data_IF_385280828051
#
_entry.id   IF_385280828051
#
_cell.length_a   1.000
_cell.length_b   1.000
_cell.length_c   1.000
_cell.angle_alpha   90.00
_cell.angle_beta   90.00
_cell.angle_gamma   90.00
#
_symmetry.space_group_name_H-M   'P 1'
#
loop_
_entity.id
_entity.type
_entity.pdbx_description
1 polymer ?
#
# COMPACT_ATOMS: atom_id res chain seq x y z
N UNK A 1 11.31 9.63 13.92
CA UNK A 1 9.97 10.49 13.19
C UNK A 1 9.01 11.07 14.53
N UNK A 2 8.72 12.31 14.77
CA UNK A 2 7.44 13.01 15.71
C UNK A 2 6.28 13.22 15.30
N UNK A 3 5.36 12.38 15.78
CA UNK A 3 4.14 11.84 15.51
C UNK A 3 3.38 13.54 16.09
N UNK A 4 2.45 14.00 15.50
CA UNK A 4 1.60 14.81 16.19
C UNK A 4 0.41 14.08 16.22
N UNK A 5 -0.37 14.02 17.16
CA UNK A 5 -1.74 13.38 17.25
C UNK A 5 -2.77 14.08 17.65
N UNK A 6 -4.22 13.84 17.26
CA UNK A 6 -5.54 14.28 17.37
C UNK A 6 -6.43 13.19 17.41
N UNK A 7 -7.25 13.46 18.29
CA UNK A 7 -8.52 12.02 18.17
C UNK A 7 -9.20 12.95 19.05
N UNK A 8 -10.77 12.04 18.07
CA UNK A 8 -12.28 13.10 19.01
C UNK A 8 -12.90 11.48 18.61
N UNK A 9 -13.86 11.37 19.35
CA UNK A 9 -14.93 10.53 19.22
C UNK A 9 -16.24 11.01 19.71
N UNK A 10 -17.29 10.98 18.91
CA UNK A 10 -18.62 11.64 19.09
C UNK A 10 -19.92 10.95 18.91
N UNK A 11 -20.59 10.76 19.37
CA UNK A 11 -22.12 9.73 19.36
C UNK A 11 -22.37 10.14 17.98
N UNK A 12 -22.97 11.21 17.41
CA UNK A 12 -23.25 11.65 16.52
C UNK A 12 -24.86 12.27 17.03
N UNK A 13 -26.00 13.32 16.09
CA UNK A 13 -26.92 13.17 16.25
C UNK A 13 -27.67 12.13 16.61
N UNK A 14 -27.98 11.71 16.19
CA UNK A 14 -29.43 10.39 15.93
C UNK A 14 -28.95 8.79 16.52
N UNK A 15 -27.97 9.21 17.09
CA UNK A 15 -27.41 7.46 18.24
C UNK A 15 -27.70 8.18 19.21
N UNK A 16 -27.67 7.34 20.70
CA UNK A 16 -27.75 7.40 21.92
C UNK A 16 -26.55 6.81 22.82
N UNK A 17 -25.60 6.16 21.86
CA UNK A 17 -24.61 5.23 22.60
C UNK A 17 -23.76 5.74 21.16
N UNK A 18 -22.77 5.26 21.79
CA UNK A 18 -21.01 5.14 20.97
C UNK A 18 -20.63 4.11 20.78
N UNK A 19 -20.88 3.22 20.24
CA UNK A 19 -20.74 1.74 19.61
C UNK A 19 -18.98 1.56 19.16
N UNK A 20 -18.32 2.86 18.31
CA UNK A 20 -17.16 3.00 18.31
C UNK A 20 -15.96 3.18 19.41
N UNK A 21 -14.85 2.88 18.93
CA UNK A 21 -13.90 2.53 20.11
C UNK A 21 -12.77 3.19 19.60
N UNK A 22 -11.77 3.57 19.87
CA UNK A 22 -10.22 4.26 19.28
C UNK A 22 -9.22 4.02 19.99
N UNK A 23 -7.90 3.82 19.92
CA UNK A 23 -6.91 3.68 20.68
C UNK A 23 -5.69 4.75 20.26
N UNK A 24 -5.08 5.70 20.89
CA UNK A 24 -4.13 6.44 20.56
C UNK A 24 -2.77 6.39 21.66
N UNK A 25 -2.02 5.70 21.28
CA UNK A 25 -0.93 5.06 22.20
C UNK A 25 0.63 5.69 21.28
N UNK A 26 0.45 6.95 21.88
CA UNK A 26 2.34 7.59 21.43
C UNK A 26 3.61 6.86 21.99
N UNK A 27 3.17 5.76 23.39
CA UNK A 27 4.58 5.00 23.04
C UNK A 27 4.95 4.29 22.25
N UNK A 28 3.96 3.73 21.75
CA UNK A 28 3.95 2.30 20.83
C UNK A 28 3.99 2.93 19.26
N UNK A 29 3.45 4.26 19.30
CA UNK A 29 3.29 4.90 17.75
C UNK A 29 1.89 3.82 17.24
N UNK A 30 1.00 3.60 18.51
CA UNK A 30 -0.18 2.53 17.75
C UNK A 30 -0.98 3.33 17.61
N UNK A 31 -2.01 3.29 16.23
CA UNK A 31 -3.42 3.93 16.28
C UNK A 31 -4.42 2.89 16.20
N UNK A 32 -5.75 3.01 16.48
CA UNK A 32 -6.62 2.34 16.22
C UNK A 32 -8.08 2.48 16.32
N UNK A 33 -9.05 2.48 15.02
CA UNK A 33 -10.59 2.80 14.93
C UNK A 33 -11.05 1.46 14.80
N UNK A 34 -12.20 1.23 15.40
CA UNK A 34 -12.86 0.12 15.35
C UNK A 34 -14.62 0.98 15.86
N UNK A 35 -15.44 -0.09 14.73
CA UNK A 35 -16.51 0.31 14.31
C UNK A 35 -17.92 -0.64 14.90
N UNK A 36 -18.24 -0.70 16.26
CA UNK A 36 -18.92 -1.96 16.65
C UNK A 36 -20.06 -2.05 16.05
N UNK A 37 -20.85 -3.46 15.73
CA UNK A 37 -22.05 -3.78 15.11
C UNK A 37 -22.63 -4.78 15.95
N UNK A 38 -23.58 -5.03 16.09
CA UNK A 38 -24.25 -5.92 17.17
C UNK A 38 -25.49 -5.67 17.70
N UNK A 39 -25.82 -4.46 17.75
CA UNK A 39 -26.77 -3.19 18.72
C UNK A 39 -26.43 -2.99 19.95
N UNK A 40 -26.90 -2.05 20.44
CA UNK A 40 -26.28 -1.01 21.43
C UNK A 40 -25.19 -2.26 22.41
N UNK A 41 -25.16 -2.47 22.98
CA UNK A 41 -24.55 -3.68 23.64
C UNK A 41 -24.12 -4.18 23.16
N UNK A 42 -23.84 -4.75 22.31
CA UNK A 42 -23.39 -5.74 21.33
C UNK A 42 -21.74 -4.88 20.68
N UNK A 43 -22.35 -4.22 19.99
CA UNK A 43 -21.08 -3.17 19.42
C UNK A 43 -20.04 -2.62 20.54
N UNK A 44 -20.55 -2.29 21.69
CA UNK A 44 -19.44 -1.64 22.46
C UNK A 44 -18.54 -2.41 22.48
N UNK A 45 -19.20 -3.58 23.47
CA UNK A 45 -18.08 -5.01 23.78
C UNK A 45 -17.40 -5.16 22.60
N UNK A 46 -18.06 -5.31 21.43
CA UNK A 46 -16.98 -5.92 20.27
C UNK A 46 -15.91 -4.97 20.25
N UNK A 47 -16.33 -3.48 20.12
CA UNK A 47 -15.05 -2.91 19.55
C UNK A 47 -13.95 -2.56 20.57
N UNK A 48 -14.42 -2.09 22.04
CA UNK A 48 -13.42 -2.08 22.79
C UNK A 48 -12.27 -3.59 23.54
N UNK A 49 -13.18 -4.57 22.84
CA UNK A 49 -12.78 -5.89 23.39
C UNK A 49 -11.65 -6.08 22.35
N UNK A 50 -11.62 -5.25 20.88
CA UNK A 50 -10.68 -5.49 19.83
C UNK A 50 -9.42 -4.58 20.07
N UNK A 51 -9.89 -3.25 20.37
CA UNK A 51 -8.78 -2.33 20.99
C UNK A 51 -8.20 -3.15 21.97
N UNK A 52 -8.54 -3.26 23.17
CA UNK A 52 -7.63 -4.26 24.46
C UNK A 52 -6.96 -5.47 24.00
N UNK A 53 -7.39 -6.01 22.83
CA UNK A 53 -6.80 -7.56 22.13
C UNK A 53 -5.78 -6.68 21.91
N UNK A 54 -5.75 -5.22 20.95
CA UNK A 54 -4.62 -5.47 19.84
C UNK A 54 -3.52 -4.20 20.74
N UNK A 55 -4.12 -3.68 21.45
CA UNK A 55 -3.21 -2.75 22.57
C UNK A 55 -2.45 -4.25 23.64
N UNK A 56 -2.55 -4.96 23.97
CA UNK A 56 -2.21 -6.16 24.71
C UNK A 56 -0.92 -6.93 23.65
N UNK A 57 -1.27 -7.20 22.25
CA UNK A 57 -0.25 -7.66 21.75
C UNK A 57 1.06 -6.75 21.56
N UNK A 58 0.83 -5.62 20.79
CA UNK A 58 1.75 -4.99 20.52
C UNK A 58 2.89 -4.59 21.42
N UNK A 59 2.24 -4.38 22.70
CA UNK A 59 2.96 -3.72 23.90
C UNK A 59 3.83 -4.62 24.48
N UNK A 60 3.21 -6.05 24.72
CA UNK A 60 4.03 -7.56 24.87
C UNK A 60 5.28 -7.74 23.84
N UNK A 61 4.62 -7.43 22.68
CA UNK A 61 5.93 -7.69 20.91
C UNK A 61 6.25 -6.54 20.93
N UNK A 62 6.29 -5.28 21.50
CA UNK A 62 7.06 -4.12 20.99
C UNK A 62 8.53 -3.81 20.68
N UNK A 63 9.09 -4.29 21.83
CA UNK A 63 10.77 -4.74 21.56
C UNK A 63 10.69 -5.34 20.75
N UNK A 64 10.19 -6.56 20.48
CA UNK A 64 10.71 -7.62 19.55
C UNK A 64 10.49 -6.89 17.68
N UNK A 65 9.18 -6.88 17.68
CA UNK A 65 8.71 -5.58 16.46
C UNK A 65 9.99 -4.73 16.55
N UNK A 66 10.49 -4.09 17.35
CA UNK A 66 11.57 -2.84 16.74
C UNK A 66 12.83 -3.87 16.08
N UNK A 67 13.27 -5.00 16.75
CA UNK A 67 14.63 -5.29 16.81
C UNK A 67 14.64 -6.31 15.29
N UNK A 68 13.24 -6.64 15.27
CA UNK A 68 13.19 -7.49 13.96
C UNK A 68 12.94 -6.17 12.90
N UNK A 69 13.06 -5.09 13.25
CA UNK A 69 12.89 -4.07 11.86
C UNK A 69 13.85 -3.03 12.03
N UNK A 70 15.24 -3.79 11.99
CA UNK A 70 16.26 -3.25 11.73
C UNK A 70 16.97 -2.98 10.67
N UNK A 71 16.59 -3.83 9.23
CA UNK A 71 16.50 -3.58 8.09
C UNK A 71 16.13 -2.91 7.26
N UNK A 72 15.12 -2.61 7.67
CA UNK A 72 13.83 -2.57 6.59
C UNK A 72 13.97 -3.19 5.18
N UNK A 73 13.92 -4.72 5.29
CA UNK A 73 13.69 -5.27 4.06
C UNK A 73 12.28 -5.82 3.92
N UNK A 74 11.77 -6.45 2.60
CA UNK A 74 10.73 -6.60 2.16
C UNK A 74 10.51 -8.28 3.39
N UNK A 75 11.45 -8.41 3.89
CA UNK A 75 11.23 -9.99 4.48
C UNK A 75 10.74 -9.11 6.44
N UNK A 76 11.51 -8.03 6.62
CA UNK A 76 11.00 -7.44 7.70
C UNK A 76 9.31 -6.94 7.96
N UNK A 77 9.06 -6.59 6.37
CA UNK A 77 7.38 -6.13 6.17
C UNK A 77 6.67 -7.20 6.33
N UNK A 78 7.12 -8.09 5.64
CA UNK A 78 5.93 -9.54 5.57
C UNK A 78 5.99 -9.86 7.67
N UNK A 79 7.29 -9.63 8.03
CA UNK A 79 7.15 -10.07 8.93
C UNK A 79 5.97 -9.64 10.11
N UNK A 80 6.01 -8.24 10.09
CA UNK A 80 5.49 -7.17 10.74
C UNK A 80 4.06 -6.99 10.15
N UNK A 81 4.17 -7.72 8.76
CA UNK A 81 2.21 -7.82 8.18
C UNK A 81 2.05 -9.24 9.02
N UNK A 82 2.37 -9.58 8.92
CA UNK A 82 1.71 -11.43 9.12
C UNK A 82 1.59 -11.50 10.89
N UNK A 83 2.14 -10.44 11.61
CA UNK A 83 2.12 -10.39 13.01
C UNK A 83 1.09 -9.81 13.13
N UNK A 84 0.44 -8.45 12.58
CA UNK A 84 -0.47 -7.77 12.15
C UNK A 84 -1.70 -8.30 12.34
N UNK A 85 -1.92 -9.57 10.93
CA UNK A 85 -2.65 -10.30 10.45
C UNK A 85 -3.36 -11.27 12.16
N UNK A 86 -2.10 -12.03 12.68
CA UNK A 86 -2.89 -12.71 13.71
C UNK A 86 -2.75 -11.85 14.86
N UNK A 87 -3.14 -10.69 15.04
CA UNK A 87 -3.19 -9.64 16.06
C UNK A 87 -4.94 -9.89 15.73
N UNK A 88 -5.06 -9.49 14.39
CA UNK A 88 -6.76 -9.56 14.23
C UNK A 88 -7.22 -10.43 14.45
N UNK A 89 -6.78 -11.89 13.60
CA UNK A 89 -7.32 -13.17 14.08
C UNK A 89 -7.54 -13.35 15.49
N UNK A 90 -6.81 -13.56 16.03
CA UNK A 90 -6.85 -13.11 17.66
C UNK A 90 -8.40 -12.10 18.30
N UNK A 91 -8.08 -11.19 17.63
CA UNK A 91 -9.20 -10.24 18.47
C UNK A 91 -10.48 -10.99 18.10
N UNK A 92 -10.83 -11.45 16.53
CA UNK A 92 -11.62 -12.13 16.45
C UNK A 92 -12.30 -13.06 17.16
N UNK A 93 -11.26 -14.35 17.31
CA UNK A 93 -11.34 -14.88 18.13
C UNK A 93 -12.18 -14.94 19.40
N UNK A 94 -11.15 -14.35 20.54
CA UNK A 94 -12.15 -13.64 21.53
C UNK A 94 -13.09 -12.74 21.59
N UNK A 95 -13.68 -12.09 20.71
CA UNK A 95 -14.88 -11.38 20.49
C UNK A 95 -15.99 -12.36 20.00
N UNK A 96 -15.43 -13.53 19.02
CA UNK A 96 -16.78 -14.47 18.84
C UNK A 96 -16.86 -15.42 20.28
N UNK A 97 -15.74 -15.85 21.23
CA UNK A 97 -16.41 -16.61 22.25
C UNK A 97 -17.04 -15.49 23.27
N UNK A 98 -16.56 -14.35 23.53
CA UNK A 98 -17.84 -13.84 24.12
C UNK A 98 -19.09 -13.52 24.22
N UNK A 99 -19.59 -13.70 22.32
CA UNK A 99 -20.82 -13.78 21.53
C UNK A 99 -21.56 -14.98 21.99
N UNK A 100 -20.76 -16.34 22.13
CA UNK A 100 -20.98 -17.88 21.96
C UNK A 100 -21.16 -17.57 24.01
N UNK A 101 -20.48 -17.29 24.71
CA UNK A 101 -21.06 -16.99 26.21
C UNK A 101 -21.76 -16.53 26.36
N UNK A 102 -22.00 -14.89 26.25
CA UNK A 102 -23.31 -14.74 26.45
C UNK A 102 -24.32 -15.24 25.26
N UNK A 103 -24.50 -16.16 24.79
CA UNK A 103 -25.22 -16.58 23.74
C UNK A 103 -26.48 -15.25 22.49
N UNK A 104 -25.31 -14.42 22.77
CA UNK A 104 -25.77 -13.23 21.24
C UNK A 104 -26.22 -13.85 19.85
N UNK A 105 -27.47 -13.97 19.95
CA UNK A 105 -28.18 -14.15 18.64
C UNK A 105 -27.63 -13.82 17.09
N UNK A 106 -26.69 -14.28 16.47
CA UNK A 106 -26.30 -13.45 15.05
C UNK A 106 -24.42 -12.96 15.47
N UNK A 107 -24.63 -13.23 16.79
CA UNK A 107 -23.10 -12.93 17.12
C UNK A 107 -22.72 -11.00 17.66
N UNK A 108 -21.80 -10.57 17.54
CA UNK A 108 -21.32 -9.28 18.06
C UNK A 108 -20.35 -9.63 17.33
N UNK A 109 -19.76 -8.05 16.47
CA UNK A 109 -18.55 -7.82 15.74
C UNK A 109 -17.96 -6.42 15.64
N UNK A 110 -17.01 -5.96 14.80
CA UNK A 110 -16.51 -4.82 14.54
C UNK A 110 -15.78 -4.49 13.54
N UNK A 111 -15.54 -3.39 13.14
CA UNK A 111 -14.45 -3.27 12.17
C UNK A 111 -12.83 -3.07 13.13
N UNK A 112 -12.15 -3.04 12.49
CA UNK A 112 -10.73 -2.33 12.98
C UNK A 112 -9.84 -2.54 11.78
N UNK A 113 -9.44 -1.12 11.93
CA UNK A 113 -8.71 -0.61 11.28
C UNK A 113 -7.15 0.14 12.24
N UNK A 114 -6.13 -0.55 11.94
CA UNK A 114 -4.90 -0.75 13.12
C UNK A 114 -3.70 0.20 11.82
N UNK A 115 -3.03 1.52 12.70
CA UNK A 115 -1.48 1.41 12.57
C UNK A 115 -0.74 1.37 13.08
N UNK A 116 0.21 1.11 12.81
CA UNK A 116 1.95 1.07 13.98
C UNK A 116 2.73 1.50 12.70
N UNK A 117 3.23 2.64 13.49
CA UNK A 117 4.54 3.58 13.21
C UNK A 117 5.75 2.84 13.55
N UNK A 118 6.37 2.15 13.14
CA UNK A 118 7.99 1.92 13.66
C UNK A 118 8.69 2.82 12.51
N UNK A 119 10.00 3.67 13.31
CA UNK A 119 10.56 4.42 12.47
C UNK A 119 9.81 5.80 11.86
N UNK A 120 9.81 5.51 10.36
CA UNK A 120 9.07 6.32 9.42
C UNK A 120 8.15 5.23 8.48
N UNK A 121 7.92 4.09 9.35
CA UNK A 121 7.11 3.28 8.26
C UNK A 121 6.12 2.67 8.90
N UNK A 122 4.68 3.14 8.00
CA UNK A 122 3.64 2.66 8.63
C UNK A 122 2.71 1.39 8.17
N UNK A 123 2.77 0.57 9.07
CA UNK A 123 2.07 -0.63 9.03
C UNK A 123 0.81 -0.57 8.83
N UNK A 124 -0.31 -1.36 7.95
CA UNK A 124 -2.07 -1.07 8.66
C UNK A 124 -2.26 -2.73 8.38
N UNK A 125 -3.07 -2.99 9.54
CA UNK A 125 -4.19 -4.20 9.31
C UNK A 125 -5.66 -3.47 9.28
N UNK A 126 -6.64 -4.46 8.52
CA UNK A 126 -7.82 -3.60 8.13
C UNK A 126 -8.67 -4.89 7.95
N UNK A 127 -9.75 -4.27 8.53
CA UNK A 127 -11.53 -5.10 8.37
C UNK A 127 -12.16 -4.18 8.91
N UNK A 128 -13.24 -4.37 7.66
CA UNK A 128 -14.23 -3.55 7.82
C UNK A 128 -14.36 -2.77 7.03
N UNK A 129 -15.40 -1.08 6.70
CA UNK A 129 -14.95 -0.24 6.24
C UNK A 129 -14.73 1.25 6.25
N UNK A 130 -14.13 0.94 8.29
CA UNK A 130 -13.27 2.53 8.35
C UNK A 130 -12.31 2.68 7.73
N UNK A 131 -11.82 3.38 7.55
CA UNK A 131 -10.91 4.19 6.63
C UNK A 131 -9.89 4.54 7.28
N UNK A 132 -8.30 4.57 6.61
CA UNK A 132 -7.19 5.48 6.55
C UNK A 132 -7.08 5.78 5.02
N UNK A 133 -6.73 7.32 5.34
CA UNK A 133 -6.11 7.93 4.42
C UNK A 133 -4.60 8.17 4.62
N UNK A 134 -3.73 8.59 3.52
CA UNK A 134 -2.81 9.53 3.72
C UNK A 134 -3.10 10.69 2.90
N UNK A 135 -2.81 11.41 3.54
CA UNK A 135 -2.53 12.98 2.25
C UNK A 135 -0.86 13.33 2.44
N UNK A 136 -0.48 13.25 1.15
CA UNK A 136 0.70 13.36 0.80
C UNK A 136 0.79 14.63 -0.32
N UNK A 137 1.55 15.96 -0.23
CA UNK A 137 1.52 16.86 -1.26
C UNK A 137 0.71 17.41 -1.82
N UNK A 138 -0.34 17.77 -1.21
CA UNK A 138 -1.66 17.91 -1.76
C UNK A 138 -2.65 16.75 -1.79
N UNK A 139 -2.38 15.72 -2.36
CA UNK A 139 -2.66 14.59 -3.35
C UNK A 139 -3.34 13.68 -1.69
N UNK A 140 -4.89 13.18 -1.45
CA UNK A 140 -5.54 12.22 -0.81
C UNK A 140 -5.62 10.72 -1.70
N UNK A 141 -5.02 9.86 -0.52
CA UNK A 141 -4.96 8.22 -1.01
C UNK A 141 -5.30 7.98 0.06
N UNK A 142 -6.52 6.90 -0.48
CA UNK A 142 -7.41 6.15 0.69
C UNK A 142 -6.25 4.81 0.84
N UNK A 143 -6.05 4.57 1.62
CA UNK A 143 -5.11 3.26 1.96
C UNK A 143 -5.98 1.96 2.35
N UNK A 144 -6.61 2.01 3.21
CA UNK A 144 -7.64 1.06 3.04
C UNK A 144 -8.90 0.81 2.21
N UNK A 145 -8.98 -0.25 1.72
CA UNK A 145 -10.11 -0.53 0.86
C UNK A 145 -11.57 -1.41 1.12
N UNK A 146 -12.77 -1.17 1.54
CA UNK A 146 -13.62 -1.34 2.21
C UNK A 146 -14.01 -2.44 1.76
N UNK A 147 -14.54 -3.33 2.78
CA UNK A 147 -14.89 -4.88 3.21
C UNK A 147 -16.64 -4.90 3.16
N UNK A 148 -16.94 -4.29 2.04
CA UNK A 148 -18.66 -4.26 1.68
C UNK A 148 -19.30 -4.45 0.56
N UNK A 149 -20.14 -4.97 -0.19
CA UNK A 149 -20.87 -6.41 -1.01
C UNK A 149 -20.60 -5.16 -2.27
N UNK A 150 -20.38 -3.78 -2.40
CA UNK A 150 -20.26 -2.99 -3.16
C UNK A 150 -18.82 -3.08 -3.36
N UNK A 151 -18.29 -2.74 -2.97
CA UNK A 151 -16.71 -3.07 -3.31
C UNK A 151 -16.32 -3.90 -3.79
N UNK A 152 -16.51 -5.48 -2.82
CA UNK A 152 -16.38 -6.40 -3.94
C UNK A 152 -17.43 -6.53 -5.23
N UNK A 153 -18.18 -6.14 -5.31
CA UNK A 153 -18.29 -5.91 -6.95
C UNK A 153 -18.04 -5.45 -8.10
N UNK A 154 -17.39 -3.68 -7.27
CA UNK A 154 -16.59 -3.18 -7.93
C UNK A 154 -14.94 -4.08 -8.62
N UNK A 155 -14.54 -4.66 -7.57
CA UNK A 155 -13.19 -5.43 -7.54
C UNK A 155 -13.39 -6.47 -8.17
N UNK A 156 -14.45 -7.13 -8.51
CA UNK A 156 -15.01 -8.46 -9.96
C UNK A 156 -15.23 -7.96 -11.09
N UNK A 157 -15.42 -6.18 -11.30
CA UNK A 157 -15.51 -6.03 -12.58
C UNK A 157 -17.11 -6.40 -12.92
N UNK A 158 -18.27 -6.24 -12.05
CA UNK A 158 -19.30 -6.31 -11.92
C UNK A 158 -20.42 -5.35 -11.97
N UNK A 159 -19.53 -4.77 -11.97
CA UNK A 159 -20.61 -2.82 -12.35
C UNK A 159 -19.96 -1.97 -13.06
N UNK A 160 -21.13 -1.38 -13.93
CA UNK A 160 -20.88 0.22 -14.59
C UNK A 160 -20.60 0.97 -13.20
N UNK A 161 -20.42 2.35 -13.87
CA UNK A 161 -20.13 3.51 -13.35
C UNK A 161 -21.86 3.77 -12.11
N UNK A 162 -22.85 3.77 -13.59
CA UNK A 162 -24.05 3.91 -13.26
C UNK A 162 -25.02 3.17 -12.47
N UNK A 163 -24.32 1.60 -12.09
CA UNK A 163 -24.85 0.62 -11.50
C UNK A 163 -24.22 0.94 -10.15
N UNK A 164 -23.36 1.50 -10.33
CA UNK A 164 -22.60 2.09 -8.79
C UNK A 164 -23.36 2.40 -7.86
N UNK A 165 -24.23 3.84 -8.28
CA UNK A 165 -24.86 5.06 -7.50
C UNK A 165 -26.13 4.38 -6.84
N UNK A 166 -26.74 3.60 -7.19
CA UNK A 166 -28.24 3.07 -7.13
C UNK A 166 -28.02 1.19 -6.38
N UNK A 167 -26.88 1.43 -5.92
CA UNK A 167 -26.17 -0.39 -5.52
C UNK A 167 -27.37 -0.61 -4.27
N UNK A 168 -28.14 -1.45 -4.39
CA UNK A 168 -28.50 -2.15 -2.94
C UNK A 168 -27.71 -2.21 -2.42
N UNK A 169 -28.41 -2.14 -0.78
CA UNK A 169 -27.27 -2.49 0.06
C UNK A 169 -25.65 -2.32 0.23
N UNK A 170 -25.47 -1.43 -0.39
CA UNK A 170 -24.37 -0.64 -0.35
C UNK A 170 -23.20 -0.63 0.99
N UNK A 171 -23.78 -0.39 2.09
CA UNK A 171 -23.34 -0.60 3.37
C UNK A 171 -22.77 -2.02 4.23
N UNK A 172 -23.35 -3.20 3.19
CA UNK A 172 -23.38 -4.19 4.08
C UNK A 172 -22.11 -4.57 3.81
N UNK A 173 -21.77 -5.06 5.15
CA UNK A 173 -19.67 -5.75 5.28
C UNK A 173 -19.99 -7.17 5.10
N UNK A 174 -18.92 -7.15 3.96
CA UNK A 174 -18.46 -8.86 4.25
C UNK A 174 -17.42 -9.51 5.07
N UNK A 175 -16.71 -8.11 5.52
CA UNK A 175 -16.05 -8.90 6.22
C UNK A 175 -15.85 -8.30 7.94
N UNK A 176 -16.28 -8.86 8.91
CA UNK A 176 -16.12 -8.17 10.15
C UNK A 176 -15.16 -9.26 11.08
N UNK A 177 -14.98 -8.33 12.53
CA UNK A 177 -13.95 -9.21 13.40
C UNK A 177 -14.87 -9.38 14.24
N UNK A 178 -14.97 -10.77 15.08
CA UNK A 178 -15.85 -11.36 15.78
C UNK A 178 -17.12 -12.22 15.50
N UNK A 179 -17.23 -11.63 14.64
CA UNK A 179 -18.43 -12.36 14.01
C UNK A 179 -18.63 -14.18 13.70
N UNK A 180 -17.38 -14.54 13.20
CA UNK A 180 -16.29 -15.66 13.25
C UNK A 180 -15.22 -15.66 13.64
N UNK A 181 -14.88 -16.88 14.34
CA UNK A 181 -13.67 -17.07 15.30
C UNK A 181 -12.08 -16.86 14.17
N UNK A 182 -12.71 -16.79 13.11
CA UNK A 182 -11.79 -16.17 11.99
C UNK A 182 -11.62 -15.30 11.24
N UNK A 183 -10.38 -14.44 10.38
CA UNK A 183 -11.03 -13.21 9.61
C UNK A 183 -9.33 -13.13 9.40
N UNK A 184 -9.71 -12.93 7.73
CA UNK A 184 -8.77 -12.56 7.04
C UNK A 184 -8.31 -11.05 7.15
N UNK A 185 -7.65 -10.59 7.48
CA UNK A 185 -7.44 -8.96 7.37
C UNK A 185 -6.25 -8.78 6.20
N UNK A 186 -6.69 -7.51 5.83
CA UNK A 186 -6.01 -6.88 4.62
C UNK A 186 -4.95 -5.96 5.40
N UNK A 187 -3.61 -6.30 4.94
CA UNK A 187 -2.19 -5.72 5.26
C UNK A 187 -1.63 -4.85 4.23
N UNK A 188 -1.62 -3.66 4.71
CA UNK A 188 -0.49 -2.44 3.89
C UNK A 188 0.60 -1.83 4.66
N UNK A 189 1.58 -1.06 3.81
CA UNK A 189 2.89 -0.85 4.09
C UNK A 189 2.75 -0.01 3.42
N UNK A 190 3.64 1.18 4.22
CA UNK A 190 4.19 2.55 3.63
C UNK A 190 5.18 3.25 4.05
N UNK A 191 6.43 4.30 3.37
CA UNK A 191 6.80 4.64 4.25
C UNK A 191 6.63 6.10 4.19
N UNK A 192 6.60 6.48 5.77
CA UNK A 192 6.11 8.10 6.12
C UNK A 192 7.43 9.19 5.90
N UNK A 193 6.87 10.23 4.97
CA UNK A 193 7.98 11.07 4.86
C UNK A 193 6.83 12.29 6.15
N UNK A 194 8.08 13.02 6.33
CA UNK A 194 7.94 14.54 6.83
C UNK A 194 6.73 15.71 6.37
N UNK A 195 5.60 15.47 6.72
CA UNK A 195 4.73 16.34 6.28
C UNK A 195 3.66 15.85 5.73
N UNK A 196 3.71 14.82 5.74
CA UNK A 196 2.12 13.73 5.19
C UNK A 196 1.54 14.06 6.76
N UNK A 197 -0.18 13.81 6.56
CA UNK A 197 -1.02 13.63 7.24
C UNK A 197 -1.87 12.04 7.19
N UNK A 198 -1.80 11.69 8.16
CA UNK A 198 -3.24 10.41 8.52
C UNK A 198 -4.26 10.70 8.70
N UNK A 199 -5.36 10.21 8.18
CA UNK A 199 -6.19 10.49 8.58
C UNK A 199 -7.04 9.45 8.91
N UNK A 200 -7.57 8.25 10.01
CA UNK A 200 -8.08 6.91 10.38
C UNK A 200 -9.77 7.87 10.59
N UNK A 201 -10.49 7.21 10.44
CA UNK A 201 -11.93 7.19 10.47
C UNK A 201 -12.99 6.64 10.55
N UNK A 202 -13.86 6.26 11.14
CA UNK A 202 -15.16 5.18 11.09
C UNK A 202 -16.32 5.31 10.16
N UNK A 203 -17.36 5.09 9.67
CA UNK A 203 -18.07 5.74 8.73
C UNK A 203 -18.88 6.29 8.58
N UNK A 204 -19.03 7.24 10.43
CA UNK A 204 -20.00 8.08 10.20
C UNK A 204 -19.37 9.74 9.92
N UNK A 205 -17.67 9.38 10.04
CA UNK A 205 -17.32 10.70 8.90
C UNK A 205 -17.36 10.72 7.46
N UNK A 206 -16.84 9.23 7.04
CA UNK A 206 -16.76 9.29 5.29
C UNK A 206 -17.93 8.70 4.89
N UNK A 207 -19.21 8.85 5.42
CA UNK A 207 -19.85 8.85 4.94
C UNK A 207 -20.79 10.58 4.33
N UNK A 208 -20.31 11.36 5.27
CA UNK A 208 -20.21 12.79 5.14
C UNK A 208 -19.35 13.23 4.07
N UNK A 209 -18.10 12.96 4.43
CA UNK A 209 -17.17 13.69 3.78
C UNK A 209 -16.71 13.02 2.31
N UNK A 210 -16.13 14.32 1.15
CA UNK A 210 -15.67 14.08 0.27
C UNK A 210 -13.82 14.38 0.24
N UNK A 211 -13.15 13.55 -0.52
CA UNK A 211 -12.45 13.28 -0.67
C UNK A 211 -11.17 14.46 -0.81
N UNK A 212 -11.37 15.19 -1.78
CA UNK A 212 -10.99 16.56 -1.95
C UNK A 212 -11.24 17.80 -0.63
N UNK A 213 -12.25 17.56 0.03
CA UNK A 213 -12.39 18.23 1.45
C UNK A 213 -11.35 18.23 2.45
N UNK A 214 -10.54 16.67 2.36
CA UNK A 214 -9.83 16.00 3.29
C UNK A 214 -8.32 16.74 3.36
N UNK A 215 -8.00 17.16 2.73
CA UNK A 215 -6.45 17.95 2.71
C UNK A 215 -6.85 19.26 2.71
N UNK A 216 -7.77 20.06 2.66
CA UNK A 216 -7.80 21.58 2.79
C UNK A 216 -8.00 21.42 4.15
N UNK A 217 -9.10 20.76 4.82
CA UNK A 217 -9.49 20.74 6.02
C UNK A 217 -8.70 20.59 6.78
N UNK A 218 -8.02 19.05 6.70
CA UNK A 218 -6.71 18.95 7.60
C UNK A 218 -5.57 19.90 7.78
N UNK A 219 -5.08 20.82 6.68
CA UNK A 219 -4.99 22.08 6.98
C UNK A 219 -5.00 23.33 7.80
N UNK A 220 -6.45 23.49 7.34
CA UNK A 220 -6.67 24.90 8.03
C UNK A 220 -6.90 24.55 9.64
N UNK A 221 -6.88 23.73 10.08
CA UNK A 221 -6.79 23.16 11.88
C UNK A 221 -5.52 22.57 12.46
N UNK A 222 -5.25 23.35 13.23
CA UNK A 222 -3.66 23.07 14.18
C UNK A 222 -3.83 21.86 15.00
N UNK A 223 -3.06 21.15 15.12
CA UNK A 223 -2.32 20.42 16.05
C UNK A 223 -3.61 19.66 16.59
N UNK A 224 -4.28 19.86 18.39
CA UNK A 224 -4.92 18.78 18.85
C UNK A 224 -6.52 18.85 18.46
N UNK A 225 -6.87 20.47 17.59
CA UNK A 225 -8.13 20.72 17.00
C UNK A 225 -8.77 19.66 15.93
N UNK A 226 -7.45 19.52 15.01
CA UNK A 226 -7.59 18.81 13.75
C UNK A 226 -9.31 17.73 14.17
N UNK A 227 -8.54 16.53 14.75
CA UNK A 227 -10.22 15.50 14.93
C UNK A 227 -11.18 16.28 14.97
N UNK A 228 -11.62 17.13 15.95
CA UNK A 228 -12.73 18.14 16.27
C UNK A 228 -13.68 18.50 14.92
N UNK A 229 -12.50 19.33 13.92
CA UNK A 229 -12.98 19.74 13.13
C UNK A 229 -13.63 18.88 12.03
N UNK A 230 -13.38 17.65 12.07
CA UNK A 230 -13.97 16.58 11.07
C UNK A 230 -15.22 15.71 12.09
N UNK A 231 -15.65 16.02 13.81
CA UNK A 231 -16.38 15.49 13.97
C UNK A 231 -17.63 16.95 14.17
N UNK A 232 -17.38 17.76 13.65
CA UNK A 232 -17.78 19.32 13.40
C UNK A 232 -18.57 19.22 12.20
N UNK A 233 -17.52 18.60 11.17
CA UNK A 233 -18.11 18.56 9.33
C UNK A 233 -19.24 17.57 9.81
N UNK A 234 -19.20 16.59 9.89
CA UNK A 234 -20.41 15.45 10.15
C UNK A 234 -21.50 15.07 10.74
N UNK A 235 -21.25 16.12 11.91
CA UNK A 235 -22.61 15.99 12.83
C UNK A 235 -23.53 17.51 12.20
N UNK A 236 -22.59 18.48 11.25
CA UNK A 236 -23.55 19.24 10.80
C UNK A 236 -23.95 19.29 9.71
N UNK A 237 -23.42 17.87 9.16
CA UNK A 237 -23.90 17.46 7.42
C UNK A 237 -25.35 16.24 8.37
N UNK A 238 -25.27 15.62 9.04
CA UNK A 238 -26.49 14.85 9.91
C UNK A 238 -25.79 13.82 10.96
N UNK A 239 -24.83 13.63 11.25
CA UNK A 239 -24.62 13.28 11.89
C UNK A 239 -25.21 11.63 12.52
N UNK A 240 -25.64 10.86 11.51
CA UNK A 240 -26.49 10.01 11.64
C UNK A 240 -26.09 8.41 12.35
N UNK A 241 -24.68 8.71 12.67
CA UNK A 241 -24.09 7.23 12.94
C UNK A 241 -22.68 7.83 13.98
N UNK A 242 -22.39 6.89 15.21
CA UNK A 242 -21.40 7.44 15.44
C UNK A 242 -19.80 8.07 14.92
N UNK A 243 -19.50 8.42 15.75
CA UNK A 243 -18.09 9.59 14.62
C UNK A 243 -16.64 9.17 15.17
N UNK A 244 -16.17 8.72 14.83
CA UNK A 244 -14.83 8.71 15.54
C UNK A 244 -13.39 8.93 14.23
N UNK A 245 -12.58 9.53 14.68
CA UNK A 245 -11.49 10.16 13.87
C UNK A 245 -10.16 10.31 14.71
N UNK A 246 -9.08 10.11 14.32
CA UNK A 246 -7.65 9.90 14.57
C UNK A 246 -6.87 10.53 13.13
N UNK A 247 -6.65 11.72 13.58
CA UNK A 247 -5.53 12.58 12.51
C UNK A 247 -3.85 12.74 13.39
N UNK A 248 -3.29 12.22 12.56
CA UNK A 248 -2.18 12.38 12.73
C UNK A 248 -0.81 12.95 11.59
N UNK A 249 -0.27 13.53 12.06
CA UNK A 249 0.96 14.10 11.37
C UNK A 249 2.55 14.01 11.36
N UNK A 250 3.35 13.52 10.43
CA UNK A 250 4.20 13.11 10.50
C UNK A 250 5.17 14.91 10.51
N UNK A 251 5.42 14.79 12.04
CA UNK A 251 6.19 16.31 11.85
C UNK A 251 7.63 15.85 11.22
N UNK A 252 8.59 17.11 11.34
CA UNK A 252 9.91 17.04 11.05
C UNK A 252 10.60 17.23 12.30
N UNK A 253 10.83 15.77 12.47
CA UNK A 253 12.23 15.53 13.61
C UNK A 253 12.99 15.57 12.80
N UNK A 254 13.39 16.35 11.85
CA UNK A 254 14.73 15.97 10.70
C UNK A 254 14.97 17.81 10.49
N UNK A 255 15.97 17.73 9.79
CA UNK A 255 16.52 19.40 9.59
C UNK A 255 15.10 19.72 8.59
N UNK A 256 14.68 20.75 8.17
CA UNK A 256 14.41 20.97 6.48
C UNK A 256 14.55 20.89 5.34
N UNK A 257 16.25 20.70 5.68
CA UNK A 257 17.01 20.34 4.28
C UNK A 257 16.94 18.33 4.12
N UNK A 258 17.41 18.15 5.13
CA UNK A 258 16.71 16.02 5.10
C UNK A 258 15.40 16.13 4.93
N UNK A 259 14.30 16.60 5.49
CA UNK A 259 13.12 16.78 4.82
C UNK A 259 13.11 16.37 3.07
N UNK A 260 13.57 17.42 2.93
CA UNK A 260 13.28 18.27 1.14
C UNK A 260 14.39 16.72 0.69
N UNK A 261 15.08 16.67 1.01
CA UNK A 261 16.24 15.22 0.77
C UNK A 261 15.58 13.88 0.37
N UNK A 262 15.12 13.46 1.56
CA UNK A 262 13.88 12.47 1.44
C UNK A 262 12.75 12.42 0.58
N UNK A 263 11.73 13.74 0.60
CA UNK A 263 10.93 13.88 -0.36
C UNK A 263 11.19 13.48 -1.89
N UNK A 264 12.43 14.42 -2.18
CA UNK A 264 13.26 14.28 -3.35
C UNK A 264 13.59 12.64 -4.00
N UNK A 265 14.21 11.96 -3.43
CA UNK A 265 14.52 10.67 -3.10
C UNK A 265 13.17 9.68 -3.53
N UNK A 266 12.17 9.90 -2.63
CA UNK A 266 11.00 9.09 -2.84
C UNK A 266 10.47 9.22 -3.91
N UNK A 267 10.05 10.62 -4.19
CA UNK A 267 9.76 10.98 -5.63
C UNK A 267 10.56 10.56 -6.65
N UNK A 268 11.48 10.56 -7.12
CA UNK A 268 12.37 10.20 -7.84
C UNK A 268 12.50 8.44 -8.07
N UNK A 269 12.19 7.72 -7.21
CA UNK A 269 11.86 6.70 -7.01
C UNK A 269 10.51 6.23 -7.47
N UNK A 270 10.10 6.57 -6.72
CA UNK A 270 8.04 6.58 -7.35
C UNK A 270 8.20 6.54 -8.74
N UNK A 271 8.55 8.16 -9.68
CA UNK A 271 8.67 8.72 -10.44
C UNK A 271 9.03 7.54 -11.66
N UNK A 272 10.28 7.18 -11.09
CA UNK A 272 10.69 6.06 -12.16
C UNK A 272 10.12 4.48 -12.15
N UNK A 273 9.40 4.47 -11.15
CA UNK A 273 8.98 3.03 -11.17
C UNK A 273 7.29 3.34 -12.21
N UNK A 274 6.67 4.53 -11.89
CA UNK A 274 5.22 4.60 -12.52
C UNK A 274 5.71 4.47 -14.10
N UNK A 275 6.48 5.39 -14.73
CA UNK A 275 7.11 5.45 -15.57
C UNK A 275 7.82 4.01 -16.38
N UNK A 276 7.72 2.81 -15.98
CA UNK A 276 8.44 1.95 -16.19
C UNK A 276 6.76 0.64 -17.40
N UNK A 277 6.57 0.90 -18.70
CA UNK A 277 5.56 0.58 -18.74
C UNK A 277 4.53 -0.88 -18.32
N UNK A 278 5.22 -1.66 -17.59
CA UNK A 278 4.55 -2.62 -16.91
C UNK A 278 3.82 -2.08 -15.91
N UNK A 279 4.28 -1.01 -15.06
CA UNK A 279 3.76 -0.24 -14.12
C UNK A 279 2.96 1.06 -14.08
N UNK A 280 2.74 1.11 -15.64
CA UNK A 280 1.96 2.35 -16.17
C UNK A 280 0.69 2.90 -14.92
N UNK A 281 -0.38 1.81 -15.41
CA UNK A 281 -1.78 1.80 -14.99
C UNK A 281 -2.10 1.30 -13.97
N UNK A 282 -0.87 0.84 -12.70
CA UNK A 282 -1.03 0.61 -11.53
C UNK A 282 -1.33 1.90 -10.51
N UNK A 283 -2.84 1.55 -10.43
CA UNK A 283 -3.17 2.35 -8.52
C UNK A 283 -1.34 2.92 -7.72
N UNK A 284 -1.68 4.52 -6.96
CA UNK A 284 -0.74 4.49 -5.94
C UNK A 284 -0.37 3.37 -5.27
N UNK A 285 -1.54 2.57 -4.67
CA UNK A 285 -1.15 1.81 -3.78
C UNK A 285 -0.44 0.22 -4.53
N UNK A 286 -0.94 0.14 -5.40
CA UNK A 286 0.06 -0.83 -6.17
C UNK A 286 1.17 -0.67 -6.11
N UNK A 287 1.57 0.47 -6.53
CA UNK A 287 3.25 1.24 -7.17
C UNK A 287 4.00 1.53 -5.81
N UNK A 288 3.23 1.69 -4.87
CA UNK A 288 3.85 1.37 -3.39
C UNK A 288 4.10 -0.02 -2.92
N UNK A 289 3.15 -1.11 -3.33
CA UNK A 289 3.64 -2.37 -3.03
C UNK A 289 5.05 -2.76 -3.54
N UNK A 290 4.72 -2.64 -5.15
CA UNK A 290 6.07 -2.55 -5.77
C UNK A 290 7.39 -1.77 -5.12
N UNK A 291 7.09 -1.08 -4.65
CA UNK A 291 7.93 -0.06 -4.14
C UNK A 291 8.68 -0.54 -3.23
N UNK A 292 7.92 -1.05 -2.31
CA UNK A 292 8.52 -1.86 -1.05
C UNK A 292 9.75 -2.99 -0.67
N UNK A 293 9.44 -3.56 -2.31
CA UNK A 293 10.47 -4.81 -2.53
C UNK A 293 11.61 -3.99 -3.36
N UNK A 294 11.68 -3.03 -3.71
CA UNK A 294 12.94 -2.15 -4.21
C UNK A 294 14.17 -1.68 -3.25
N UNK A 295 15.16 -2.29 -3.87
CA UNK A 295 16.37 -1.78 -3.65
C UNK A 295 17.45 -0.73 -4.37
N UNK A 296 17.68 -0.04 -3.21
CA UNK A 296 18.92 0.74 -4.30
C UNK A 296 20.41 0.45 -4.50
N UNK A 297 20.61 0.56 -5.24
CA UNK A 297 22.15 -0.47 -5.29
C UNK A 297 23.19 0.70 -6.06
N UNK A 298 24.00 1.44 -5.42
CA UNK A 298 25.11 2.40 -6.36
C UNK A 298 26.07 1.22 -6.86
N UNK A 299 26.57 2.03 -8.14
CA UNK A 299 27.97 1.47 -8.91
C UNK A 299 28.58 2.60 -8.80
N UNK A 300 29.97 2.51 -9.16
CA UNK A 300 31.11 3.31 -9.87
C UNK A 300 31.03 2.93 -11.26
N UNK A 301 31.76 4.05 -11.62
CA UNK A 301 32.63 4.59 -12.98
C UNK A 301 33.13 3.00 -13.54
N UNK A 302 32.97 2.17 -14.44
CA UNK A 302 34.14 1.19 -14.88
C UNK A 302 33.18 -0.06 -14.18
N UNK A 303 32.37 -0.27 -13.29
CA UNK A 303 32.05 -1.53 -12.07
C UNK A 303 30.92 -2.12 -13.03
N UNK A 304 31.25 -3.62 -13.49
CA UNK A 304 30.41 -4.49 -13.88
C UNK A 304 29.32 -4.63 -12.98
N UNK A 305 27.91 -4.60 -13.07
CA UNK A 305 26.73 -5.18 -12.45
C UNK A 305 26.31 -6.06 -12.85
N UNK A 306 26.61 -7.24 -14.04
CA UNK A 306 26.30 -8.26 -14.52
C UNK A 306 27.29 -8.55 -15.50
N UNK A 307 27.51 -10.02 -15.35
CA UNK A 307 28.06 -10.71 -16.37
C UNK A 307 27.01 -11.47 -17.54
N UNK A 308 27.59 -11.23 -19.25
CA UNK A 308 27.12 -12.27 -19.88
C UNK A 308 27.14 -13.81 -19.56
N UNK A 309 25.87 -14.38 -19.45
CA UNK A 309 25.51 -15.96 -19.03
C UNK A 309 25.96 -16.30 -17.54
N UNK A 310 25.50 -15.26 -16.50
CA UNK A 310 25.24 -15.33 -15.58
C UNK A 310 23.61 -15.53 -15.16
N UNK A 311 23.38 -16.41 -14.51
CA UNK A 311 21.93 -16.46 -13.73
C UNK A 311 21.29 -15.09 -13.71
N UNK A 312 20.33 -14.95 -14.40
CA UNK A 312 19.03 -13.57 -13.92
C UNK A 312 18.44 -13.32 -13.02
N UNK A 313 18.53 -13.13 -11.65
CA UNK A 313 17.47 -13.05 -10.47
C UNK A 313 16.94 -11.32 -10.47
N UNK A 314 17.03 -10.62 -11.07
CA UNK A 314 16.72 -9.54 -10.61
C UNK A 314 16.69 -8.52 -12.10
N UNK A 315 15.57 -7.29 -11.51
CA UNK A 315 15.29 -6.41 -12.42
C UNK A 315 15.79 -5.13 -12.18
N UNK A 316 16.47 -4.09 -12.90
CA UNK A 316 16.98 -3.19 -12.86
C UNK A 316 16.52 -1.90 -13.74
N UNK A 317 16.18 -0.87 -12.73
CA UNK A 317 15.84 0.36 -13.43
C UNK A 317 17.00 1.72 -13.10
N UNK A 318 17.38 2.11 -13.80
CA UNK A 318 18.69 2.80 -14.01
C UNK A 318 17.75 4.63 -13.34
N UNK A 319 17.88 4.96 -12.13
CA UNK A 319 17.76 5.84 -11.35
C UNK A 319 18.46 7.06 -11.77
N UNK A 320 19.77 7.09 -12.00
CA UNK A 320 20.76 7.98 -12.22
C UNK A 320 21.84 7.11 -12.89
N UNK A 321 22.77 7.96 -13.85
CA UNK A 321 23.80 7.70 -14.50
C UNK A 321 23.47 6.65 -15.90
N UNK A 322 24.96 6.03 -16.46
CA UNK A 322 24.73 5.60 -17.92
C UNK A 322 25.47 4.26 -17.74
N UNK A 323 24.79 3.62 -18.68
CA UNK A 323 25.36 1.68 -18.30
C UNK A 323 25.26 1.89 -19.97
N UNK A 324 26.58 0.43 -20.36
CA UNK A 324 26.67 0.00 -21.42
C UNK A 324 26.35 -1.59 -21.55
N UNK A 325 25.91 -1.92 -22.44
CA UNK A 325 25.08 -3.33 -22.91
C UNK A 325 26.41 -3.54 -23.49
N UNK A 326 26.74 -5.00 -23.27
CA UNK A 326 27.93 -5.56 -24.24
C UNK A 326 27.80 -7.09 -24.66
N UNK A 327 28.05 -7.41 -25.75
CA UNK A 327 28.00 -9.09 -25.52
C UNK A 327 29.19 -9.65 -26.48
N UNK A 328 30.10 -10.52 -25.66
CA UNK A 328 31.21 -11.08 -26.44
C UNK A 328 32.14 -9.99 -26.20
N UNK A 329 31.91 -9.23 -25.79
CA UNK A 329 32.93 -8.27 -25.14
C UNK A 329 32.64 -6.50 -26.33
N UNK A 330 32.02 -6.58 -27.19
CA UNK A 330 31.47 -6.05 -28.03
C UNK A 330 30.51 -5.04 -27.76
N UNK A 331 30.30 -3.65 -27.15
CA UNK A 331 29.51 -2.80 -26.59
C UNK A 331 28.27 -2.59 -27.80
N UNK A 332 26.60 -2.75 -27.78
CA UNK A 332 25.65 -2.24 -28.89
C UNK A 332 24.82 -1.51 -28.23
N UNK A 333 24.58 -1.24 -26.86
CA UNK A 333 23.56 -0.43 -26.43
C UNK A 333 23.99 0.71 -25.31
N UNK A 334 24.01 1.75 -25.18
CA UNK A 334 23.92 2.53 -23.79
C UNK A 334 22.30 3.01 -23.42
N UNK A 335 22.25 2.98 -22.13
CA UNK A 335 21.12 3.22 -21.69
C UNK A 335 21.04 3.66 -20.13
N UNK A 336 20.00 4.95 -20.49
CA UNK A 336 20.28 6.24 -19.51
C UNK A 336 19.31 6.01 -18.28
N UNK A 337 19.22 7.47 -17.17
CA UNK A 337 18.21 7.21 -16.36
C UNK A 337 16.61 7.22 -16.98
N UNK A 338 15.87 6.91 -16.45
CA UNK A 338 14.44 6.61 -17.01
C UNK A 338 14.61 4.88 -17.50
N UNK A 339 15.17 4.56 -18.10
CA UNK A 339 15.27 3.05 -18.62
C UNK A 339 15.33 2.03 -17.44
N UNK A 340 15.69 0.69 -18.12
CA UNK A 340 15.29 -0.33 -17.47
C UNK A 340 15.74 -1.45 -17.90
N UNK A 341 16.10 -2.67 -17.67
CA UNK A 341 16.66 -3.86 -18.31
C UNK A 341 16.69 -4.67 -17.01
N UNK A 342 16.69 -6.37 -17.84
CA UNK A 342 16.91 -7.31 -17.02
C UNK A 342 15.57 -7.79 -16.60
N UNK A 343 14.48 -7.31 -17.43
CA UNK A 343 12.95 -7.88 -16.76
C UNK A 343 12.68 -9.14 -16.96
N UNK A 344 13.17 -9.95 -18.28
CA UNK A 344 12.80 -10.96 -18.27
C UNK A 344 13.42 -12.26 -17.34
N UNK A 345 14.09 -11.60 -16.42
CA UNK A 345 14.51 -12.42 -15.05
C UNK A 345 13.51 -12.78 -14.06
N UNK A 346 12.08 -11.72 -14.02
CA UNK A 346 11.37 -11.36 -13.35
C UNK A 346 10.15 -12.94 -13.86
N UNK A 347 10.54 -13.56 -15.46
CA UNK A 347 9.37 -14.27 -15.78
C UNK A 347 10.02 -15.64 -15.87
N UNK A 348 11.65 -15.54 -16.67
CA UNK A 348 12.39 -17.17 -16.81
C UNK A 348 13.66 -17.27 -15.90
N UNK A 349 13.92 -18.07 -15.94
CA UNK A 349 15.50 -18.35 -15.05
C UNK A 349 16.66 -18.13 -16.35
N UNK A 350 16.26 -17.67 -17.46
CA UNK A 350 17.61 -17.77 -18.75
C UNK A 350 18.66 -17.33 -18.23
N UNK A 351 19.70 -17.45 -19.11
CA UNK A 351 21.40 -16.43 -18.15
C UNK A 351 21.12 -15.30 -19.01
N UNK A 352 21.59 -13.91 -18.37
CA UNK A 352 21.51 -12.55 -18.76
C UNK A 352 22.48 -12.93 -20.41
N UNK A 353 21.40 -12.27 -21.18
CA UNK A 353 21.97 -12.14 -22.41
C UNK A 353 23.38 -10.79 -22.58
N UNK A 354 23.69 -10.36 -21.80
CA UNK A 354 24.66 -9.49 -22.26
C UNK A 354 25.59 -9.04 -20.76
N UNK A 355 26.79 -8.61 -20.54
CA UNK A 355 27.15 -8.10 -19.88
C UNK A 355 26.61 -6.81 -19.34
N UNK A 356 26.80 -6.06 -18.85
CA UNK A 356 26.38 -4.59 -18.18
C UNK A 356 27.16 -4.17 -17.17
N UNK A 357 27.77 -2.45 -17.45
CA UNK A 357 29.01 -2.20 -17.55
C UNK A 357 28.17 -0.23 -17.09
N UNK A 358 28.69 0.03 -15.53
CA UNK A 358 28.44 1.35 -15.36
C UNK A 358 29.27 1.88 -16.35
N UNK A 359 29.13 3.21 -17.09
CA UNK A 359 30.21 3.67 -17.72
C UNK A 359 29.97 5.05 -16.51
N UNK A 360 29.58 5.95 -15.90
CA UNK A 360 30.14 6.76 -14.88
C UNK A 360 28.81 6.10 -13.47
N UNK A 361 29.58 7.01 -12.86
CA UNK A 361 28.62 6.74 -11.25
C UNK A 361 27.21 6.35 -11.69
N UNK A 362 26.94 5.28 -11.22
CA UNK A 362 24.93 4.52 -11.92
C UNK A 362 24.45 4.73 -10.72
N UNK A 363 23.21 4.72 -9.99
CA UNK A 363 22.16 4.05 -9.06
C UNK A 363 21.42 3.30 -9.75
N UNK A 364 20.68 2.14 -9.58
CA UNK A 364 20.15 1.24 -10.11
C UNK A 364 18.82 1.13 -8.69
N UNK A 365 17.49 1.13 -9.31
CA UNK A 365 16.76 0.29 -8.58
C UNK A 365 16.29 -0.66 -8.75
N UNK A 366 16.89 -1.84 -8.01
CA UNK A 366 16.69 -3.30 -8.30
C UNK A 366 15.28 -4.05 -7.72
N UNK A 367 14.60 -4.64 -8.36
CA UNK A 367 13.87 -5.72 -7.84
C UNK A 367 14.09 -7.11 -7.60
N UNK A 368 14.53 -7.87 -6.81
CA UNK A 368 14.79 -9.06 -6.52
C UNK A 368 13.60 -10.19 -7.28
N UNK A 369 13.61 -10.84 -7.82
CA UNK A 369 13.18 -12.02 -8.61
C UNK A 369 12.06 -12.53 -7.11
N UNK A 370 12.35 -13.03 -5.80
CA UNK A 370 12.43 -13.49 -4.58
C UNK A 370 11.47 -12.64 -4.44
N UNK A 371 11.58 -11.52 -4.40
CA UNK A 371 10.57 -10.87 -3.63
C UNK A 371 9.52 -9.91 -4.20
N UNK A 372 9.77 -10.58 -5.90
CA UNK A 372 8.62 -10.03 -6.70
C UNK A 372 7.60 -11.43 -6.70
N UNK A 373 8.00 -12.25 -6.84
CA UNK A 373 7.18 -14.10 -6.80
C UNK A 373 6.51 -13.75 -5.54
N UNK A 374 6.77 -13.33 -4.13
CA UNK A 374 6.60 -13.14 -3.38
C UNK A 374 5.40 -12.55 -3.22
N UNK A 375 5.68 -11.25 -3.78
CA UNK A 375 4.72 -10.35 -3.50
C UNK A 375 3.54 -10.98 -4.88
N UNK A 376 3.51 -11.35 -5.45
CA UNK A 376 2.46 -11.91 -6.30
C UNK A 376 1.84 -13.33 -6.15
N UNK A 377 2.46 -13.72 -5.03
CA UNK A 377 1.44 -15.09 -4.30
C UNK A 377 0.38 -14.38 -3.16
N UNK A 378 1.21 -13.11 -2.41
CA UNK A 378 0.42 -12.83 -1.41
C UNK A 378 -0.68 -11.79 -1.99
N UNK A 379 -0.40 -10.62 -3.16
CA UNK A 379 -1.69 -9.78 -3.76
C UNK A 379 -1.82 -10.52 -4.76
N UNK A 380 -3.02 -11.76 -5.29
CA UNK A 380 -3.52 -12.20 -6.81
C UNK A 380 -3.84 -10.97 -7.83
N UNK A 381 -4.17 -10.16 -7.32
CA UNK A 381 -5.21 -8.88 -7.70
C UNK A 381 -4.11 -8.16 -9.00
N UNK A 382 -2.81 -7.58 -7.99
CA UNK A 382 -1.78 -7.22 -8.57
C UNK A 382 -0.91 -8.09 -9.43
N UNK A 383 -0.83 -9.88 -9.07
CA UNK A 383 -0.38 -10.57 -10.19
C UNK A 383 -1.05 -10.31 -11.36
N UNK A 384 -2.46 -10.57 -11.22
CA UNK A 384 -3.58 -10.71 -12.16
C UNK A 384 -3.24 -9.37 -13.11
N UNK A 385 -3.43 -8.11 -12.50
CA UNK A 385 -3.14 -6.90 -13.58
C UNK A 385 -1.42 -7.23 -14.32
N UNK A 386 -0.72 -7.15 -13.18
CA UNK A 386 0.80 -7.60 -13.93
C UNK A 386 1.10 -7.99 -14.69
N UNK A 387 0.24 -9.60 -14.35
CA UNK A 387 0.57 -10.82 -15.96
C UNK A 387 -0.16 -10.44 -17.12
N UNK A 388 -1.34 -9.49 -16.87
CA UNK A 388 -1.53 -8.60 -18.49
C UNK A 388 -0.88 -7.96 -18.78
N UNK A 389 -0.48 -6.84 -18.35
CA UNK A 389 0.65 -5.91 -18.61
C UNK A 389 1.84 -6.88 -19.66
N UNK A 390 2.36 -7.57 -18.40
CA UNK A 390 3.01 -8.40 -19.43
C UNK A 390 3.04 -9.04 -20.59
N UNK A 391 1.92 -9.91 -20.96
CA UNK A 391 1.05 -10.02 -22.41
C UNK A 391 0.95 -9.38 -23.38
N UNK A 392 0.59 -7.88 -22.71
CA UNK A 392 0.30 -6.64 -23.56
C UNK A 392 1.72 -6.04 -24.64
N UNK A 393 2.83 -5.97 -23.17
CA UNK A 393 4.09 -6.07 -23.35
C UNK A 393 4.67 -6.62 -24.39
N UNK A 394 4.43 -8.17 -24.29
CA UNK A 394 5.15 -9.04 -25.19
C UNK A 394 4.63 -9.23 -26.26
N UNK A 395 3.22 -9.30 -26.66
CA UNK A 395 2.66 -9.35 -27.95
C UNK A 395 2.88 -7.71 -28.66
N UNK A 396 3.06 -6.80 -27.96
CA UNK A 396 3.81 -5.34 -28.91
C UNK A 396 5.08 -5.88 -29.44
N UNK A 397 6.11 -6.31 -28.27
CA UNK A 397 7.57 -6.62 -28.43
C UNK A 397 7.74 -7.81 -30.16
N UNK A 398 6.81 -8.87 -30.10
CA UNK A 398 6.65 -9.65 -31.01
C UNK A 398 6.18 -8.96 -32.21
N UNK A 399 4.96 -8.29 -32.19
CA UNK A 399 4.59 -7.62 -33.50
C UNK A 399 5.39 -6.68 -34.33
N UNK A 400 6.52 -5.66 -33.22
CA UNK A 400 7.76 -5.00 -33.72
C UNK A 400 9.08 -5.78 -34.41
N UNK A 401 9.07 -7.43 -33.84
CA UNK A 401 10.10 -7.65 -34.27
C UNK A 401 9.49 -8.64 -35.46
N UNK A 402 8.34 -8.99 -35.57
CA UNK A 402 7.70 -9.68 -37.09
C UNK A 402 7.80 -8.41 -37.92
N UNK A 403 7.36 -7.68 -37.82
CA UNK A 403 7.51 -6.22 -38.99
C UNK A 403 9.36 -5.80 -39.13
N UNK A 404 10.03 -5.90 -38.38
CA UNK A 404 11.31 -5.46 -38.68
C UNK A 404 12.05 -6.77 -39.61
N UNK A 405 11.49 -7.87 -39.01
CA UNK A 405 11.85 -9.43 -39.96
C UNK A 405 11.59 -8.98 -41.25
N UNK A 406 10.17 -8.53 -41.29
CA UNK A 406 9.56 -8.82 -42.47
C UNK A 406 10.30 -7.31 -43.56
N UNK A 407 10.77 -6.12 -42.83
CA UNK A 407 11.64 -5.71 -43.57
C UNK A 407 12.78 -6.12 -44.24
N UNK A 408 13.29 -6.78 -43.13
CA UNK A 408 14.95 -7.41 -43.11
C UNK A 408 15.33 -8.35 -44.83
N UNK A 409 13.70 -8.83 -44.63
CA UNK A 409 13.66 -9.98 -45.99
C UNK A 409 13.16 -9.65 -47.38
N UNK A 410 12.02 -8.12 -47.10
CA UNK A 410 11.80 -7.69 -48.37
C UNK A 410 13.14 -6.79 -48.61
N UNK A 411 14.19 -5.81 -48.02
CA UNK A 411 15.46 -5.62 -48.61
C UNK A 411 16.49 -6.77 -49.33
N UNK A 412 16.67 -8.44 -48.50
CA UNK A 412 17.02 -9.09 -49.39
C UNK A 412 16.74 -9.48 -50.29
N UNK A 413 15.75 -9.55 -50.51
CA UNK A 413 14.94 -10.12 -51.92
C UNK A 413 15.03 -8.68 -52.69
N UNK A 414 15.07 -7.58 -52.29
CA UNK A 414 15.17 -6.11 -53.43
C UNK A 414 16.71 -6.82 -54.16
N UNK A 415 17.56 -6.55 -52.79
CA UNK A 415 19.41 -6.41 -52.99
C UNK A 415 19.11 -7.90 -54.30
N UNK A 416 18.35 -9.11 -54.14
CA UNK A 416 18.78 -9.90 -55.24
C UNK A 416 18.47 -9.78 -56.26
N UNK A 417 17.59 -8.89 -56.64
CA UNK A 417 16.90 -8.59 -58.13
C UNK A 417 17.87 -7.83 -58.98
N UNK A 418 18.30 -6.95 -58.38
CA UNK A 418 18.87 -6.15 -58.93
C UNK A 418 21.02 -6.17 -58.94
N UNK A 419 21.13 -7.41 -59.14
CA UNK A 419 22.41 -8.06 -59.06
C UNK A 419 22.74 -9.43 -59.80
#
# INVERSE_FOLDING_TARGET
MRLIVSGATDVGKKRHHNEDAMLIDETHALFVVADGMGGHEGGEIASQKAIEVVAHHITENYATLKENFHRQSAEDFSRISSFLENVVSQASFEIHEIAEKKKIRGGIGTTLTILLVLGNHGFVAHVGDSRLYLVRKGHVHQITEDHTLLQEHIRHGKLTPEEIVDFPHKNVLTRTVGVYPHVEADTFHFVLLPGDFLLLCSDGLHNYLQENEIEPLIRSVKGEYRAESFIQLANTRGGADNITVIVIEADEGVSPQEADQLHEQFNLRMETLKNVPLYRDLSYKELVKIFNITQVRPYRAGETIFHEGEEGSEFCIILSGEIELSTHGKPFKRMRAGTHFGEMSLIDQQPRSATVTAIVDTKLLVIPRKDFIALLREDTHLAAKLLWRFLMVVSRRLRDATARYTELQAQQDAGRKDG
#
